data_IF_543899836149
#
_entry.id   IF_543899836149
#
_cell.length_a   1.000
_cell.length_b   1.000
_cell.length_c   1.000
_cell.angle_alpha   90.00
_cell.angle_beta   90.00
_cell.angle_gamma   90.00
#
_symmetry.space_group_name_H-M   'P 1'
#
loop_
_entity.id
_entity.type
_entity.pdbx_description
1 polymer ?
#
# COMPACT_ATOMS: atom_id res chain seq x y z
N UNK A 1 55.29 2.22 12.77
CA UNK A 1 54.15 2.18 12.61
C UNK A 1 53.39 3.25 11.67
N UNK A 2 52.77 2.65 10.43
CA UNK A 2 52.57 3.67 9.24
C UNK A 2 51.43 4.51 9.81
N UNK A 3 51.29 6.09 9.12
CA UNK A 3 50.86 6.81 9.78
C UNK A 3 49.32 6.73 8.98
N UNK A 4 49.03 5.97 8.17
CA UNK A 4 47.76 5.62 7.44
C UNK A 4 47.14 4.43 8.23
N UNK A 5 47.97 3.88 9.09
CA UNK A 5 46.89 2.27 9.76
C UNK A 5 46.73 3.67 11.40
N UNK A 6 47.20 4.64 12.06
CA UNK A 6 47.00 5.06 13.55
C UNK A 6 45.92 5.87 13.02
N UNK A 7 45.40 6.63 11.31
CA UNK A 7 44.41 7.52 10.66
C UNK A 7 43.36 6.74 10.63
N UNK A 8 43.16 5.34 9.85
CA UNK A 8 41.94 4.38 10.02
C UNK A 8 42.07 4.05 11.27
N UNK A 9 42.53 3.88 12.70
CA UNK A 9 41.72 3.70 13.56
C UNK A 9 41.19 4.70 14.51
N UNK A 10 41.64 5.86 14.22
CA UNK A 10 41.06 6.97 14.74
C UNK A 10 39.83 6.90 14.25
N UNK A 11 39.51 7.17 12.96
CA UNK A 11 38.27 7.20 12.07
C UNK A 11 37.08 5.99 12.70
N UNK A 12 37.68 5.08 12.61
CA UNK A 12 37.00 3.95 13.47
C UNK A 12 36.08 4.04 14.68
N UNK A 13 37.49 5.07 15.69
CA UNK A 13 36.98 4.84 17.28
C UNK A 13 35.87 6.08 16.89
N UNK A 14 35.93 7.24 15.78
CA UNK A 14 34.86 7.94 16.03
C UNK A 14 33.75 7.93 15.46
N UNK A 15 33.57 6.60 14.49
CA UNK A 15 32.64 5.78 14.13
C UNK A 15 31.54 5.06 14.96
N UNK A 16 32.30 4.66 16.18
CA UNK A 16 31.55 3.98 17.33
C UNK A 16 31.28 4.64 18.85
N UNK A 17 31.89 5.82 18.49
CA UNK A 17 31.19 7.03 19.63
C UNK A 17 30.17 7.48 19.39
N UNK A 18 29.42 7.84 18.10
CA UNK A 18 28.82 8.30 18.13
C UNK A 18 27.29 7.41 18.15
N UNK A 19 26.58 8.21 19.64
CA UNK A 19 25.37 7.11 19.70
C UNK A 19 24.12 7.20 18.81
N UNK A 20 23.91 6.19 18.18
CA UNK A 20 22.79 5.96 17.65
C UNK A 20 21.54 6.25 18.58
N UNK A 21 21.06 7.45 18.87
CA UNK A 21 19.49 8.00 18.70
C UNK A 21 18.45 7.17 17.72
N UNK A 22 18.62 5.85 17.41
CA UNK A 22 17.21 5.27 17.64
C UNK A 22 16.42 5.76 18.64
N UNK A 23 15.56 6.55 18.17
CA UNK A 23 14.38 6.91 18.97
C UNK A 23 13.41 5.77 18.73
N UNK A 24 13.95 5.09 19.93
CA UNK A 24 12.48 4.15 20.10
C UNK A 24 11.61 5.18 20.56
N UNK A 25 10.31 5.44 19.86
CA UNK A 25 8.92 5.88 20.28
C UNK A 25 8.50 5.79 21.62
N UNK A 26 8.51 6.28 22.48
CA UNK A 26 7.76 5.70 23.89
C UNK A 26 6.25 5.34 23.42
N UNK A 27 5.80 3.96 23.49
CA UNK A 27 4.58 3.59 23.69
C UNK A 27 4.17 4.65 24.56
N UNK A 28 2.51 5.70 24.27
CA UNK A 28 2.36 6.23 25.27
C UNK A 28 0.69 5.36 25.24
N UNK A 29 1.20 4.45 26.12
CA UNK A 29 -0.49 3.77 26.91
C UNK A 29 -1.02 5.07 27.24
N UNK A 30 -2.80 5.33 27.18
CA UNK A 30 -2.74 6.33 27.47
C UNK A 30 -3.81 5.47 28.41
N UNK A 31 -3.60 5.76 29.73
CA UNK A 31 -4.14 5.45 31.32
C UNK A 31 -5.72 5.65 30.79
N UNK A 32 -6.92 5.25 31.04
CA UNK A 32 -8.18 5.92 31.20
C UNK A 32 -8.49 7.22 30.59
N UNK A 33 -8.85 6.87 28.91
CA UNK A 33 -10.10 7.48 28.34
C UNK A 33 -11.04 8.83 29.46
N UNK A 34 -10.13 9.92 28.62
CA UNK A 34 -10.61 11.53 28.50
C UNK A 34 -11.63 11.34 27.39
N UNK A 35 -12.41 10.60 27.59
CA UNK A 35 -13.97 10.29 26.40
C UNK A 35 -14.55 11.69 26.70
N UNK A 36 -14.50 12.85 26.46
CA UNK A 36 -15.84 13.55 26.66
C UNK A 36 -17.17 13.06 26.44
N UNK A 37 -17.58 12.91 27.42
CA UNK A 37 -18.81 12.23 27.80
C UNK A 37 -20.10 12.30 26.70
N UNK A 38 -19.90 11.22 25.59
CA UNK A 38 -20.73 11.27 24.58
C UNK A 38 -21.79 10.93 24.67
N UNK A 39 -22.94 11.16 24.72
CA UNK A 39 -24.65 10.36 25.17
C UNK A 39 -24.78 9.41 24.22
N UNK A 40 -24.11 9.43 22.86
CA UNK A 40 -24.42 8.29 21.74
C UNK A 40 -23.46 7.57 21.93
N UNK A 41 -22.62 7.72 22.60
CA UNK A 41 -21.46 6.61 22.87
C UNK A 41 -22.09 5.56 23.91
N UNK A 42 -22.58 6.11 24.89
CA UNK A 42 -23.29 5.61 26.00
C UNK A 42 -24.46 4.62 25.85
N UNK A 43 -25.06 5.61 24.80
CA UNK A 43 -26.18 5.07 24.45
C UNK A 43 -25.80 3.58 23.59
N UNK A 44 -24.96 3.72 22.67
CA UNK A 44 -24.35 2.73 22.17
C UNK A 44 -23.89 1.28 23.56
N UNK A 45 -23.13 1.39 23.85
CA UNK A 45 -22.67 0.70 24.67
C UNK A 45 -23.74 0.17 25.68
N UNK A 46 -24.81 0.93 26.15
CA UNK A 46 -26.42 0.48 26.63
C UNK A 46 -26.60 -0.92 25.93
N UNK A 47 -26.94 -0.05 24.75
CA UNK A 47 -27.66 -1.08 23.33
C UNK A 47 -26.71 -2.50 23.31
N UNK A 48 -25.75 -2.26 23.38
CA UNK A 48 -24.58 -3.37 23.05
C UNK A 48 -24.49 -4.14 24.44
N UNK A 49 -24.60 -3.98 25.60
CA UNK A 49 -24.46 -4.63 26.54
C UNK A 49 -24.89 -4.68 27.35
N UNK A 50 -26.46 -4.19 27.32
CA UNK A 50 -27.46 -4.19 28.69
C UNK A 50 -27.99 -5.95 28.59
N UNK A 51 -28.16 -6.39 29.63
CA UNK A 51 -28.99 -7.42 29.78
C UNK A 51 -30.61 -7.28 29.70
N UNK A 52 -30.49 -7.19 28.46
CA UNK A 52 -32.05 -6.92 27.57
C UNK A 52 -32.13 -7.77 26.30
N UNK A 53 -30.85 -7.93 25.61
CA UNK A 53 -30.80 -8.96 24.71
C UNK A 53 -31.21 -10.33 24.99
N UNK A 54 -31.72 -10.62 26.24
CA UNK A 54 -32.56 -12.21 25.82
C UNK A 54 -33.90 -12.15 26.12
N UNK A 55 -34.89 -10.57 25.49
CA UNK A 55 -36.29 -11.50 25.36
C UNK A 55 -36.98 -10.60 24.76
N UNK A 56 -36.57 -10.80 23.04
CA UNK A 56 -37.67 -10.54 22.12
C UNK A 56 -37.82 -11.73 21.10
N UNK A 57 -38.61 -12.50 20.73
CA UNK A 57 -38.59 -13.67 20.08
C UNK A 57 -39.12 -13.28 18.75
N UNK A 58 -38.78 -11.84 18.05
CA UNK A 58 -39.78 -11.44 16.97
C UNK A 58 -39.46 -10.49 15.98
N UNK A 59 -37.74 -11.15 15.66
CA UNK A 59 -37.20 -10.29 14.38
C UNK A 59 -37.11 -11.65 13.31
N UNK A 60 -37.95 -11.55 12.24
CA UNK A 60 -38.27 -11.96 10.70
C UNK A 60 -36.48 -11.79 10.15
N UNK A 61 -35.95 -13.27 10.42
CA UNK A 61 -35.07 -13.43 9.06
C UNK A 61 -34.92 -12.12 7.94
N UNK A 62 -34.04 -12.31 7.19
CA UNK A 62 -33.47 -11.59 6.09
C UNK A 62 -32.42 -9.91 6.45
N UNK A 63 -31.62 -10.09 7.75
CA UNK A 63 -30.56 -9.30 7.44
C UNK A 63 -29.43 -10.34 6.40
N UNK A 64 -29.53 -10.18 4.99
CA UNK A 64 -28.92 -10.93 4.13
C UNK A 64 -27.77 -9.85 4.56
N UNK A 65 -26.36 -10.44 4.85
CA UNK A 65 -25.03 -9.73 4.60
C UNK A 65 -25.11 -9.38 3.02
N UNK A 66 -25.22 -7.81 2.67
CA UNK A 66 -24.67 -7.66 1.20
C UNK A 66 -23.41 -8.29 1.12
N UNK A 67 -23.23 -9.25 0.24
CA UNK A 67 -21.86 -9.15 -0.19
C UNK A 67 -21.79 -8.92 -1.28
N UNK A 68 -20.94 -7.80 -0.77
CA UNK A 68 -20.29 -6.74 -1.44
C UNK A 68 -19.71 -8.05 -2.44
N UNK A 69 -19.67 -8.51 -3.61
CA UNK A 69 -18.89 -8.97 -4.51
C UNK A 69 -17.89 -8.07 -5.04
N UNK A 70 -16.70 -7.43 -4.37
CA UNK A 70 -15.52 -7.07 -4.65
C UNK A 70 -14.62 -8.07 -4.99
N UNK A 71 -13.97 -7.66 -6.23
CA UNK A 71 -13.31 -8.23 -7.05
C UNK A 71 -11.91 -8.80 -6.35
N UNK A 72 -11.78 -10.48 -6.56
CA UNK A 72 -10.52 -10.74 -5.78
C UNK A 72 -9.14 -10.65 -6.64
N UNK A 73 -8.81 -9.68 -6.28
CA UNK A 73 -7.37 -9.39 -6.71
C UNK A 73 -5.88 -9.28 -6.06
N UNK A 74 -6.23 -10.18 -4.68
CA UNK A 74 -5.20 -10.99 -4.32
C UNK A 74 -4.27 -11.78 -4.82
N UNK A 75 -2.78 -11.82 -4.70
CA UNK A 75 -1.93 -12.71 -5.52
C UNK A 75 -0.42 -11.78 -5.92
N UNK A 76 0.12 -12.49 -7.43
CA UNK A 76 0.81 -11.76 -7.93
C UNK A 76 0.43 -11.63 -9.36
N UNK A 77 0.46 -10.60 -9.94
CA UNK A 77 0.46 -9.50 -10.70
C UNK A 77 1.36 -9.55 -11.77
N UNK A 78 1.40 -9.03 -12.84
CA UNK A 78 2.70 -8.98 -13.98
C UNK A 78 1.92 -7.80 -14.43
N UNK A 79 2.04 -6.04 -14.18
CA UNK A 79 2.01 -5.12 -14.93
C UNK A 79 3.14 -4.38 -15.77
N UNK A 80 2.29 -4.53 -17.10
CA UNK A 80 3.18 -3.62 -18.35
C UNK A 80 2.54 -2.31 -18.20
N UNK A 81 3.67 -1.54 -18.38
CA UNK A 81 3.41 -0.03 -18.25
C UNK A 81 3.94 0.17 -20.01
N UNK A 82 3.33 1.24 -20.59
CA UNK A 82 3.36 1.13 -22.21
C UNK A 82 3.58 3.26 -22.35
N UNK A 83 4.68 3.23 -22.42
CA UNK A 83 4.94 4.76 -23.01
C UNK A 83 4.94 5.33 -24.08
N UNK A 84 4.15 6.36 -24.60
CA UNK A 84 4.78 6.71 -25.69
C UNK A 84 5.41 8.07 -25.73
N UNK A 85 7.17 7.87 -26.13
CA UNK A 85 7.78 9.11 -25.86
C UNK A 85 8.43 9.60 -27.42
N UNK A 86 8.47 10.96 -28.00
CA UNK A 86 8.88 10.84 -29.65
C UNK A 86 8.51 10.25 -30.58
N UNK A 87 7.77 8.90 -30.37
CA UNK A 87 7.51 8.19 -31.52
C UNK A 87 7.82 7.06 -31.00
N UNK A 88 8.70 6.69 -29.70
CA UNK A 88 9.05 6.00 -29.48
C UNK A 88 8.21 4.49 -28.90
N UNK A 89 8.02 3.49 -28.58
CA UNK A 89 7.56 2.98 -27.53
C UNK A 89 8.20 2.41 -26.42
N UNK A 90 8.28 2.67 -25.24
CA UNK A 90 8.97 2.56 -23.87
C UNK A 90 7.64 1.88 -23.60
N UNK A 91 8.26 0.81 -22.97
CA UNK A 91 7.36 -0.35 -22.58
C UNK A 91 8.47 -1.00 -21.05
N UNK A 92 7.90 -0.87 -20.05
CA UNK A 92 8.30 -1.73 -18.94
C UNK A 92 7.45 -2.42 -17.75
N UNK A 93 7.95 -3.53 -17.86
CA UNK A 93 7.41 -4.61 -16.42
C UNK A 93 7.57 -3.97 -15.12
N UNK A 94 6.22 -4.05 -14.20
CA UNK A 94 6.24 -4.02 -12.65
C UNK A 94 5.86 -5.29 -12.18
N UNK A 95 5.98 -6.36 -11.51
CA UNK A 95 5.56 -7.67 -11.36
C UNK A 95 5.51 -6.97 -9.36
N UNK A 96 4.59 -7.41 -9.33
CA UNK A 96 4.07 -7.12 -7.75
C UNK A 96 2.73 -8.59 -7.49
N UNK A 97 2.93 -8.19 -5.96
CA UNK A 97 2.50 -9.10 -4.95
C UNK A 97 1.79 -8.40 -4.29
N UNK A 98 0.46 -8.35 -4.27
CA UNK A 98 -1.08 -7.83 -3.92
C UNK A 98 -1.78 -8.81 -2.99
N UNK A 99 -1.79 -7.67 -1.48
CA UNK A 99 -2.67 -8.34 -0.39
C UNK A 99 -4.07 -7.30 -0.35
N UNK A 100 -4.91 -8.61 -0.66
CA UNK A 100 -6.32 -7.40 -0.08
C UNK A 100 -6.47 -7.46 0.99
N UNK A 101 -7.47 -6.83 1.37
CA UNK A 101 -8.03 -6.48 3.00
C UNK A 101 -9.11 -5.57 2.32
N UNK A 102 -10.83 -6.29 2.23
CA UNK A 102 -11.69 -5.99 1.69
C UNK A 102 -11.36 -4.75 0.77
N UNK A 103 -11.74 -3.46 0.74
CA UNK A 103 -11.35 -2.64 -0.73
C UNK A 103 -9.95 -2.29 -0.69
N UNK A 104 -9.35 -2.76 0.54
CA UNK A 104 -7.63 -1.70 0.56
C UNK A 104 -6.81 -3.11 0.14
N UNK A 105 -6.23 -2.60 -1.28
CA UNK A 105 -4.76 -3.21 -1.60
C UNK A 105 -3.46 -2.63 -0.72
N UNK A 106 -2.73 -3.69 -0.65
CA UNK A 106 -1.48 -3.20 -0.19
C UNK A 106 -0.37 -4.53 -0.86
N UNK A 107 0.69 -3.84 -1.00
CA UNK A 107 1.79 -5.08 -1.94
C UNK A 107 3.16 -4.40 -2.09
N UNK A 108 4.06 -5.40 -2.53
CA UNK A 108 5.18 -5.08 -2.62
C UNK A 108 5.81 -5.56 -4.09
N UNK A 109 6.72 -5.36 -4.89
CA UNK A 109 7.12 -5.79 -6.17
C UNK A 109 8.62 -5.14 -6.30
N UNK A 110 8.48 -5.12 -7.78
CA UNK A 110 9.60 -4.89 -8.52
C UNK A 110 9.54 -4.49 -9.73
N UNK A 111 10.30 -3.63 -10.35
CA UNK A 111 10.00 -2.99 -11.80
C UNK A 111 11.74 -2.79 -12.26
N UNK A 112 11.57 -3.76 -13.76
CA UNK A 112 12.79 -3.65 -14.51
C UNK A 112 13.47 -2.64 -14.92
N UNK A 113 14.12 -1.46 -14.85
CA UNK A 113 14.66 -0.35 -14.84
C UNK A 113 16.11 -0.09 -14.95
N UNK A 114 16.67 -0.36 -16.27
CA UNK A 114 18.29 -0.14 -17.07
C UNK A 114 18.89 -1.68 -16.60
N UNK A 115 18.60 -2.80 -16.64
CA UNK A 115 18.90 -4.01 -16.17
C UNK A 115 18.62 -4.37 -14.61
N UNK A 116 18.77 -3.02 -13.72
CA UNK A 116 18.38 -3.52 -12.35
C UNK A 116 16.99 -4.02 -11.68
N UNK A 117 16.68 -4.72 -11.35
CA UNK A 117 15.49 -4.88 -10.51
C UNK A 117 15.20 -4.11 -9.31
N UNK A 118 14.00 -2.45 -9.38
CA UNK A 118 14.02 -1.62 -8.61
C UNK A 118 12.96 -2.29 -7.75
N UNK A 119 12.96 -2.16 -5.95
CA UNK A 119 12.03 -2.68 -5.09
C UNK A 119 10.92 -1.56 -5.02
N UNK A 120 9.75 -1.98 -5.01
CA UNK A 120 8.34 -1.08 -5.17
C UNK A 120 7.62 -1.11 -3.68
N UNK A 121 7.08 -0.34 -3.63
CA UNK A 121 5.83 -0.89 -2.39
C UNK A 121 4.82 -0.14 -3.24
N UNK A 122 3.87 -1.20 -3.03
CA UNK A 122 2.36 -0.61 -3.74
C UNK A 122 1.04 -0.56 -2.63
N UNK A 123 0.11 0.47 -2.46
CA UNK A 123 -1.16 0.52 -1.88
C UNK A 123 -2.05 1.16 -2.96
N UNK A 124 -3.29 1.05 -2.43
CA UNK A 124 -4.30 1.19 -2.88
C UNK A 124 -5.76 0.58 -3.03
N UNK A 125 -6.97 1.26 -3.74
CA UNK A 125 -8.25 1.04 -3.02
C UNK A 125 -9.06 -0.06 -4.35
N UNK A 126 -9.73 -0.56 -3.93
CA UNK A 126 -10.69 -1.06 -5.16
C UNK A 126 -11.85 -0.18 -4.69
N UNK A 127 -12.75 0.14 -5.73
CA UNK A 127 -14.30 0.72 -5.86
C UNK A 127 -15.10 0.32 -7.15
N UNK A 128 -16.00 -0.71 -6.67
CA UNK A 128 -17.00 -1.26 -7.80
C UNK A 128 -15.90 -1.78 -8.95
N UNK A 129 -15.41 -1.80 -9.89
CA UNK A 129 -14.92 -2.49 -10.87
C UNK A 129 -14.01 -1.46 -11.52
N UNK A 130 -13.22 -0.68 -10.61
CA UNK A 130 -12.28 0.61 -10.61
C UNK A 130 -11.07 -0.24 -9.21
N UNK A 131 -10.16 0.02 -9.78
CA UNK A 131 -8.83 0.09 -8.93
C UNK A 131 -7.63 1.05 -8.95
N UNK A 132 -7.71 1.76 -7.97
CA UNK A 132 -6.23 3.20 -7.94
C UNK A 132 -5.65 2.32 -6.83
N UNK A 133 -4.16 2.08 -7.38
CA UNK A 133 -2.56 2.05 -7.21
C UNK A 133 -2.06 2.75 -7.28
N UNK A 134 -0.93 3.28 -6.23
CA UNK A 134 0.09 4.14 -5.94
C UNK A 134 1.12 2.87 -5.53
N UNK A 135 2.11 2.98 -6.11
CA UNK A 135 3.45 2.14 -6.88
C UNK A 135 4.51 3.41 -6.58
N UNK A 136 5.50 3.32 -5.50
CA UNK A 136 6.53 4.14 -4.75
C UNK A 136 7.68 3.34 -4.89
N UNK A 137 8.41 3.58 -5.71
CA UNK A 137 10.15 3.59 -5.61
C UNK A 137 10.92 4.23 -4.82
N UNK A 138 10.60 4.08 -3.37
CA UNK A 138 11.33 4.74 -2.10
C UNK A 138 12.75 5.49 -2.43
N UNK A 139 13.43 4.75 -2.74
CA UNK A 139 14.67 5.12 -2.84
C UNK A 139 15.24 6.38 -4.41
N UNK A 140 14.21 5.95 -5.43
CA UNK A 140 14.39 7.00 -6.67
C UNK A 140 13.65 7.97 -6.39
N UNK A 141 13.17 8.04 -5.59
CA UNK A 141 11.34 9.46 -5.56
C UNK A 141 10.86 9.33 -6.93
N UNK A 142 10.61 7.41 -7.19
CA UNK A 142 9.48 7.85 -8.58
C UNK A 142 8.05 6.91 -7.82
N UNK A 143 7.06 7.36 -8.60
CA UNK A 143 5.96 6.92 -7.90
C UNK A 143 4.94 6.74 -9.71
N UNK A 144 4.58 5.65 -9.79
CA UNK A 144 3.51 5.23 -10.72
C UNK A 144 2.06 4.80 -9.83
N UNK A 145 1.29 6.46 -10.59
CA UNK A 145 -0.43 6.13 -10.26
C UNK A 145 -1.24 5.50 -11.09
N UNK A 146 -1.76 4.51 -10.85
CA UNK A 146 -2.33 3.81 -11.70
C UNK A 146 -3.80 3.48 -11.61
N UNK A 147 -4.43 4.16 -12.80
CA UNK A 147 -6.04 3.56 -12.80
C UNK A 147 -6.65 2.91 -13.45
N UNK A 148 -7.07 2.11 -12.83
CA UNK A 148 -7.31 0.59 -14.07
C UNK A 148 -8.45 0.27 -13.53
N UNK A 149 -9.14 -0.06 -14.72
CA UNK A 149 -10.34 -0.95 -14.28
C UNK A 149 -10.63 -2.32 -14.79
N UNK A 150 -11.63 -3.23 -13.81
CA UNK A 150 -11.43 -4.77 -13.84
C UNK A 150 -12.04 -4.81 -14.94
N UNK A 151 -11.69 -6.19 -15.81
CA UNK A 151 -11.88 -6.73 -16.98
C UNK A 151 -11.69 -7.92 -17.03
N UNK A 152 -12.06 -8.69 -17.49
CA UNK A 152 -12.29 -10.36 -17.94
C UNK A 152 -10.70 -10.50 -18.03
N UNK A 153 -10.25 -11.12 -16.76
CA UNK A 153 -8.81 -11.80 -16.76
C UNK A 153 -7.93 -11.00 -16.37
N UNK A 154 -8.07 -9.68 -16.17
CA UNK A 154 -7.16 -8.81 -15.80
C UNK A 154 -7.21 -7.60 -15.27
N UNK A 155 -6.39 -6.83 -15.18
CA UNK A 155 -7.22 -4.73 -15.39
C UNK A 155 -6.46 -4.43 -16.34
N UNK A 156 -7.48 -3.26 -16.43
CA UNK A 156 -6.45 -2.12 -17.83
C UNK A 156 -6.99 -0.72 -17.01
N UNK A 157 -5.89 0.20 -17.99
CA UNK A 157 -6.78 1.42 -17.57
C UNK A 157 -4.69 2.32 -18.30
N UNK A 158 -4.91 3.53 -17.53
CA UNK A 158 -3.90 4.57 -17.20
C UNK A 158 -3.02 4.31 -16.11
N UNK A 159 -1.76 5.06 -16.43
CA UNK A 159 -0.90 5.17 -15.47
C UNK A 159 -0.45 6.93 -15.93
N UNK A 160 0.10 7.06 -14.72
CA UNK A 160 1.08 8.27 -14.64
C UNK A 160 2.47 8.12 -13.75
N UNK A 161 3.26 8.55 -14.57
CA UNK A 161 4.64 8.08 -13.59
C UNK A 161 4.94 9.79 -13.28
N UNK A 162 5.23 9.91 -11.87
CA UNK A 162 5.75 10.88 -11.35
C UNK A 162 6.94 11.04 -10.34
N UNK A 163 8.35 11.85 -10.85
CA UNK A 163 9.65 11.67 -10.05
C UNK A 163 9.71 12.93 -9.80
N UNK A 164 10.04 13.01 -8.72
CA UNK A 164 10.27 14.12 -7.59
C UNK A 164 8.94 14.87 -7.34
N UNK A 165 8.06 14.47 -7.15
CA UNK A 165 6.31 15.12 -7.40
C UNK A 165 6.15 15.98 -8.62
N UNK A 166 6.81 15.50 -9.64
CA UNK A 166 6.39 16.27 -11.22
C UNK A 166 6.13 14.99 -12.00
N UNK A 167 4.84 15.37 -12.65
CA UNK A 167 4.47 14.30 -13.80
C UNK A 167 5.21 14.34 -15.02
N UNK A 168 6.03 13.43 -14.51
CA UNK A 168 7.18 12.63 -15.98
C UNK A 168 6.69 12.37 -17.02
N UNK A 169 5.37 11.30 -16.95
CA UNK A 169 4.50 10.77 -18.18
C UNK A 169 3.54 10.17 -17.81
N UNK A 170 3.08 10.05 -19.25
CA UNK A 170 1.43 9.40 -18.75
C UNK A 170 1.60 8.10 -20.14
N UNK A 171 0.87 6.98 -19.82
CA UNK A 171 1.10 5.98 -20.36
C UNK A 171 -0.15 5.06 -20.35
N UNK A 172 -0.49 3.74 -21.07
CA UNK A 172 -1.23 2.62 -20.67
C UNK A 172 -0.72 1.48 -19.66
N UNK A 173 -1.63 1.36 -18.90
CA UNK A 173 -1.33 0.14 -18.07
C UNK A 173 -1.96 -1.36 -18.24
N UNK A 174 -1.80 -2.34 -18.19
CA UNK A 174 -2.12 -3.64 -18.01
C UNK A 174 -1.54 -4.00 -17.51
N UNK A 175 -2.80 -5.02 -16.45
CA UNK A 175 -2.37 -6.17 -15.37
C UNK A 175 -2.68 -7.82 -15.93
N UNK A 176 -1.77 -8.59 -15.85
CA UNK A 176 -2.38 -10.05 -15.60
C UNK A 176 -1.98 -10.67 -14.66
N UNK A 177 -2.85 -11.69 -14.21
CA UNK A 177 -2.24 -12.14 -12.97
C UNK A 177 -1.02 -13.46 -13.82
N UNK A 178 0.29 -13.71 -12.49
CA UNK A 178 0.78 -14.69 -12.83
C UNK A 178 1.12 -16.42 -12.68
N UNK A 179 0.35 -16.58 -11.41
CA UNK A 179 -0.59 -18.04 -11.06
C UNK A 179 -2.14 -17.73 -10.98
N UNK A 180 -2.40 -18.68 -11.66
CA UNK A 180 -3.94 -18.91 -11.88
C UNK A 180 -4.21 -20.02 -10.32
#
# INVERSE_FOLDING_TARGET
MKIHSVLCLALVIALLASPAWAGCGRWVIRDDTDYLSDPDFDQAVASSTGAAATLNPEIKENAAAKEENIADLGGEWRVLLEMKIDGQDKQNALDLILIQTRDRLQGYGTILEGGADLPATATGSISDDSVSLIVSLVEQKKEYQLDLAVIEGGLKGIYELYESEKLAGRGNATASRLSS
#
